data_IF_329815697615
#
_entry.id   IF_329815697615
#
_cell.length_a   1.000
_cell.length_b   1.000
_cell.length_c   1.000
_cell.angle_alpha   90.00
_cell.angle_beta   90.00
_cell.angle_gamma   90.00
#
_symmetry.space_group_name_H-M   'P 1'
#
loop_
_entity.id
_entity.type
_entity.pdbx_description
1 polymer ?
#
# COMPACT_ATOMS: atom_id res chain seq x y z
N UNK A 1 6.68 21.00 -0.13
CA UNK A 1 5.94 20.13 -1.21
C UNK A 1 6.48 18.42 -0.64
N UNK A 2 5.41 17.72 -0.30
CA UNK A 2 5.73 15.79 0.46
C UNK A 2 6.45 15.30 -0.76
N UNK A 3 7.56 15.73 -1.50
CA UNK A 3 7.99 14.84 -2.67
C UNK A 3 8.51 12.84 -2.36
N UNK A 4 8.61 12.19 -2.67
CA UNK A 4 8.91 10.71 -2.27
C UNK A 4 9.91 10.58 -1.98
N UNK A 5 11.07 10.97 -1.86
CA UNK A 5 12.60 10.83 -1.02
C UNK A 5 12.01 11.20 0.26
N UNK A 6 11.18 11.81 0.80
CA UNK A 6 11.03 11.73 2.30
C UNK A 6 10.25 10.91 2.59
N UNK A 7 9.94 9.80 2.08
CA UNK A 7 8.95 8.92 2.60
C UNK A 7 9.95 7.29 1.98
N UNK A 8 10.49 7.40 1.11
CA UNK A 8 11.18 5.91 0.63
C UNK A 8 12.49 6.31 -0.33
N UNK A 9 13.23 5.09 0.57
CA UNK A 9 14.39 4.83 -0.34
C UNK A 9 14.06 3.90 -1.99
N UNK A 10 14.29 4.44 -2.98
CA UNK A 10 13.99 4.47 -4.09
C UNK A 10 15.05 3.48 -5.08
N UNK A 11 15.99 3.39 -4.52
CA UNK A 11 17.36 3.29 -5.91
C UNK A 11 17.56 1.65 -6.12
N UNK A 12 17.14 0.84 -5.47
CA UNK A 12 16.37 -0.68 -5.52
C UNK A 12 15.72 -0.64 -6.11
N UNK A 13 14.30 -0.28 -5.69
CA UNK A 13 13.17 -0.02 -5.85
C UNK A 13 12.51 -0.53 -7.68
N UNK A 14 12.45 -2.09 -7.62
CA UNK A 14 12.37 -2.40 -9.14
C UNK A 14 11.14 -1.32 -10.12
N UNK A 15 10.45 -1.10 -9.25
CA UNK A 15 9.18 -0.22 -9.73
C UNK A 15 9.35 1.44 -9.38
N UNK A 16 10.47 2.13 -9.70
CA UNK A 16 10.46 3.19 -9.57
C UNK A 16 10.33 4.27 -9.68
N UNK A 17 10.19 3.72 -11.05
CA UNK A 17 9.49 5.04 -12.69
C UNK A 17 8.46 5.14 -12.33
N UNK A 18 7.50 4.43 -10.87
CA UNK A 18 6.34 4.83 -10.73
C UNK A 18 6.16 6.54 -10.03
N UNK A 19 7.49 7.09 -9.28
CA UNK A 19 7.38 7.84 -8.18
C UNK A 19 8.56 8.63 -9.07
N UNK A 20 7.78 10.43 -8.74
CA UNK A 20 8.64 11.20 -9.75
C UNK A 20 8.71 12.04 -8.76
N UNK A 21 10.16 12.41 -8.36
CA UNK A 21 10.86 12.96 -7.63
C UNK A 21 10.63 14.68 -7.29
N UNK A 22 9.87 14.95 -8.25
CA UNK A 22 9.72 16.37 -8.68
C UNK A 22 8.24 16.54 -8.27
N UNK A 23 7.54 15.75 -8.24
CA UNK A 23 5.81 15.92 -7.90
C UNK A 23 5.60 15.13 -6.52
N UNK A 24 4.59 15.34 -6.23
CA UNK A 24 3.73 15.25 -4.79
C UNK A 24 4.13 13.90 -4.74
N UNK A 25 4.30 13.20 -3.61
CA UNK A 25 4.54 11.31 -3.17
C UNK A 25 2.73 10.62 -3.58
N UNK A 26 1.77 11.40 -3.46
CA UNK A 26 0.54 10.76 -3.99
C UNK A 26 0.45 11.12 -5.28
N UNK A 27 1.00 11.55 -6.08
CA UNK A 27 1.03 11.68 -8.04
C UNK A 27 1.30 9.51 -8.54
N UNK A 28 2.30 9.17 -7.66
CA UNK A 28 2.01 7.58 -7.87
C UNK A 28 0.89 7.00 -8.40
N UNK A 29 -0.32 7.01 -7.32
CA UNK A 29 -1.04 6.37 -7.26
C UNK A 29 -1.99 6.74 -8.58
N UNK A 30 -1.87 8.14 -8.87
CA UNK A 30 -2.55 8.63 -10.38
C UNK A 30 -1.97 7.53 -11.02
N UNK A 31 -1.09 7.25 -11.31
CA UNK A 31 -0.16 6.93 -12.26
C UNK A 31 -0.18 5.40 -12.21
N UNK A 32 -0.47 4.53 -11.38
CA UNK A 32 -0.14 3.27 -10.90
C UNK A 32 -1.27 2.67 -12.04
N UNK A 33 -2.44 2.74 -12.24
CA UNK A 33 -3.38 1.91 -13.34
C UNK A 33 -2.47 2.20 -14.61
N UNK A 34 -2.38 3.52 -15.55
CA UNK A 34 -1.86 3.73 -16.37
C UNK A 34 -0.33 2.64 -16.42
N UNK A 35 0.68 2.90 -15.36
CA UNK A 35 1.96 1.80 -14.96
C UNK A 35 1.88 0.25 -15.49
N UNK A 36 0.64 -0.11 -14.67
CA UNK A 36 0.38 -1.34 -14.56
C UNK A 36 0.54 -2.01 -16.40
N UNK A 37 -0.44 -1.30 -16.90
CA UNK A 37 -1.43 -1.21 -18.27
C UNK A 37 -0.03 -1.28 -19.37
N UNK A 38 1.24 -1.13 -18.93
CA UNK A 38 1.98 -0.92 -19.68
C UNK A 38 3.17 -2.39 -19.33
N UNK A 39 2.73 -2.95 -18.69
CA UNK A 39 3.33 -4.37 -17.86
C UNK A 39 2.73 -5.71 -18.82
N UNK A 40 3.45 -6.36 -19.86
CA UNK A 40 2.77 -7.94 -19.83
C UNK A 40 2.01 -8.57 -18.76
N UNK A 41 1.29 -8.50 -18.29
CA UNK A 41 1.03 -9.44 -16.99
C UNK A 41 0.46 -10.71 -17.23
N UNK A 42 -0.06 -11.67 -16.74
CA UNK A 42 -0.11 -13.17 -16.91
C UNK A 42 1.01 -14.18 -16.41
N UNK A 43 1.84 -13.63 -16.08
CA UNK A 43 3.17 -14.49 -15.69
C UNK A 43 2.86 -14.50 -14.02
N UNK A 44 3.03 -16.65 -13.83
CA UNK A 44 2.76 -16.95 -12.51
C UNK A 44 3.58 -17.57 -12.11
N UNK A 45 4.65 -17.41 -11.47
CA UNK A 45 6.43 -18.39 -11.50
C UNK A 45 5.89 -18.72 -10.23
N UNK A 46 4.96 -19.34 -9.12
CA UNK A 46 4.32 -20.45 -8.08
C UNK A 46 3.40 -21.19 -8.28
N UNK A 47 3.47 -21.86 -7.43
CA UNK A 47 2.74 -22.88 -6.91
C UNK A 47 1.37 -22.40 -6.52
N UNK A 48 0.21 -22.37 -7.62
CA UNK A 48 -1.21 -22.10 -6.90
C UNK A 48 -2.08 -22.94 -6.61
N UNK A 49 -2.31 -23.26 -5.12
CA UNK A 49 -2.79 -24.34 -4.13
C UNK A 49 -4.37 -24.36 -5.21
N UNK A 50 -4.81 -25.54 -4.71
CA UNK A 50 -6.28 -25.67 -4.37
C UNK A 50 -6.93 -24.88 -3.60
N UNK A 51 -8.24 -24.03 -3.76
CA UNK A 51 -9.12 -22.91 -3.13
C UNK A 51 -8.55 -21.84 -3.47
N UNK A 52 -7.50 -21.46 -4.21
CA UNK A 52 -7.39 -20.03 -4.66
C UNK A 52 -8.25 -19.61 -5.83
N UNK A 53 -8.87 -18.68 -5.64
CA UNK A 53 -9.51 -17.96 -6.65
C UNK A 53 -8.37 -16.95 -7.16
N UNK A 54 -8.59 -17.19 -8.95
CA UNK A 54 -7.76 -16.21 -9.76
C UNK A 54 -9.23 -15.78 -10.47
N UNK A 55 -9.28 -14.16 -10.44
CA UNK A 55 -10.07 -13.28 -11.43
C UNK A 55 -8.92 -12.17 -12.70
N UNK A 56 -9.41 -13.04 -13.86
CA UNK A 56 -8.64 -12.26 -14.85
C UNK A 56 -7.15 -12.81 -15.12
N UNK A 57 -7.12 -14.10 -14.65
CA UNK A 57 -5.52 -14.60 -14.47
C UNK A 57 -4.33 -13.86 -15.78
N UNK A 58 -4.57 -14.09 -16.31
CA UNK A 58 -3.86 -13.16 -18.35
C UNK A 58 -3.35 -11.66 -17.35
N UNK A 59 -4.01 -11.28 -16.09
CA UNK A 59 -3.58 -10.02 -15.88
C UNK A 59 -3.13 -10.01 -14.76
N UNK A 60 -2.82 -11.21 -13.55
CA UNK A 60 -1.99 -11.53 -12.74
C UNK A 60 -0.72 -12.10 -13.59
N UNK A 61 0.76 -11.40 -12.43
CA UNK A 61 1.72 -11.42 -12.39
C UNK A 61 2.10 -11.79 -11.13
N UNK A 62 2.77 -12.79 -10.81
CA UNK A 62 3.30 -13.34 -9.56
C UNK A 62 4.54 -14.07 -10.06
N UNK A 63 5.48 -13.35 -8.85
CA UNK A 63 6.98 -13.58 -9.20
C UNK A 63 7.51 -15.12 -8.42
N UNK A 64 8.62 -15.12 -9.08
CA UNK A 64 9.33 -16.56 -8.42
C UNK A 64 9.16 -16.51 -6.97
N UNK A 65 9.64 -17.52 -6.14
CA UNK A 65 9.53 -17.72 -4.84
C UNK A 65 8.13 -17.38 -3.62
N UNK A 66 7.35 -17.08 -4.53
CA UNK A 66 6.25 -16.34 -3.74
C UNK A 66 5.15 -17.64 -3.56
N UNK A 67 4.58 -17.34 -2.19
CA UNK A 67 4.03 -18.53 -1.67
C UNK A 67 2.50 -17.57 -1.60
N UNK A 68 1.40 -18.90 -2.03
CA UNK A 68 -0.09 -18.30 -2.37
C UNK A 68 -0.82 -19.49 -1.60
N UNK A 69 -1.28 -19.02 0.04
CA UNK A 69 -2.20 -19.98 0.64
C UNK A 69 -3.49 -20.27 -0.02
N UNK A 70 -3.63 -21.31 -0.08
CA UNK A 70 -5.58 -21.74 -0.18
C UNK A 70 -6.43 -20.69 0.59
N UNK A 71 -7.99 -19.68 -0.20
CA UNK A 71 -8.83 -19.55 0.43
C UNK A 71 -8.07 -17.79 -0.24
N UNK A 72 -7.11 -18.22 -0.75
CA UNK A 72 -7.02 -16.28 -1.40
C UNK A 72 -7.61 -15.81 -2.29
N UNK A 73 -8.24 -14.70 -2.87
CA UNK A 73 -8.78 -14.34 -3.89
C UNK A 73 -8.22 -13.71 -4.81
N UNK A 74 -7.64 -13.21 -5.86
CA UNK A 74 -6.49 -12.87 -6.24
C UNK A 74 -7.55 -11.85 -7.71
N UNK A 75 -7.80 -10.77 -7.72
CA UNK A 75 -8.38 -10.16 -8.82
C UNK A 75 -6.99 -9.59 -9.84
N UNK A 76 -6.65 -9.66 -10.94
CA UNK A 76 -6.10 -8.78 -12.36
C UNK A 76 -6.77 -7.37 -12.19
N UNK A 77 -6.14 -6.50 -12.97
CA UNK A 77 -4.80 -6.57 -12.81
C UNK A 77 -4.21 -6.16 -11.74
N UNK A 78 -2.55 -6.93 -11.41
CA UNK A 78 -2.34 -6.50 -10.17
C UNK A 78 -0.56 -7.32 -10.71
N UNK A 79 -0.06 -7.03 -10.22
CA UNK A 79 1.97 -7.58 -9.85
C UNK A 79 2.33 -7.91 -8.28
N UNK A 80 2.08 -9.07 -7.90
CA UNK A 80 2.82 -9.43 -6.78
C UNK A 80 4.38 -9.84 -7.43
N UNK A 81 5.37 -9.13 -6.16
CA UNK A 81 6.78 -9.19 -6.53
C UNK A 81 7.54 -10.87 -5.76
N UNK A 82 8.91 -11.12 -6.21
CA UNK A 82 9.19 -12.42 -6.00
C UNK A 82 9.14 -12.34 -4.21
N UNK A 83 9.10 -13.80 -3.66
CA UNK A 83 9.80 -13.90 -2.66
C UNK A 83 8.51 -13.59 -1.63
N UNK A 84 7.52 -13.03 -1.82
CA UNK A 84 5.94 -12.58 -0.94
C UNK A 84 5.47 -13.72 -1.02
N UNK A 85 4.32 -13.57 0.45
CA UNK A 85 3.73 -14.36 0.67
C UNK A 85 1.61 -13.79 0.42
N UNK A 86 1.23 -14.40 -0.14
CA UNK A 86 -0.35 -14.30 0.28
C UNK A 86 -1.22 -15.07 1.03
N UNK A 87 -1.48 -14.93 2.00
CA UNK A 87 -1.61 -15.89 3.05
C UNK A 87 -3.42 -15.91 2.84
N UNK A 88 -3.88 -17.07 3.23
CA UNK A 88 -5.40 -17.56 3.50
C UNK A 88 -6.37 -16.43 3.65
N UNK A 89 -7.62 -16.51 3.09
CA UNK A 89 -8.22 -15.38 2.94
C UNK A 89 -7.53 -14.04 2.63
N UNK A 90 -6.96 -13.35 1.81
CA UNK A 90 -6.47 -12.45 1.40
C UNK A 90 -6.96 -12.14 0.41
N UNK A 91 -7.70 -11.07 0.24
CA UNK A 91 -8.32 -10.18 -0.87
C UNK A 91 -7.59 -9.31 -1.67
N UNK A 92 -6.93 -9.87 -2.72
CA UNK A 92 -6.39 -8.65 -4.00
C UNK A 92 -7.24 -8.08 -4.94
N UNK A 93 -7.38 -7.37 -5.09
CA UNK A 93 -8.54 -6.62 -5.62
C UNK A 93 -7.54 -5.82 -7.07
N UNK A 94 -7.77 -5.38 -8.23
CA UNK A 94 -7.32 -4.73 -9.31
C UNK A 94 -6.53 -3.29 -8.70
N UNK A 95 -5.31 -3.64 -9.44
CA UNK A 95 -4.25 -2.41 -9.08
C UNK A 95 -3.21 -2.59 -8.10
N UNK A 96 -3.11 -3.48 -7.46
CA UNK A 96 -1.98 -3.86 -6.51
C UNK A 96 -0.40 -4.02 -7.28
N UNK A 97 0.30 -3.30 -6.62
CA UNK A 97 1.42 -3.53 -7.20
C UNK A 97 2.49 -3.82 -5.91
N UNK A 98 3.08 -5.01 -5.83
CA UNK A 98 3.96 -5.04 -4.64
C UNK A 98 5.62 -5.10 -4.73
N UNK A 99 6.50 -5.07 -4.24
CA UNK A 99 7.85 -5.24 -4.58
C UNK A 99 8.48 -6.87 -3.64
N UNK A 100 9.06 -6.93 -3.15
CA UNK A 100 10.10 -8.58 -3.41
C UNK A 100 9.31 -8.36 -1.44
N UNK A 101 9.52 -9.84 -1.44
CA UNK A 101 9.67 -9.76 0.27
C UNK A 101 7.91 -9.64 1.08
N UNK A 102 6.71 -8.82 0.14
CA UNK A 102 5.86 -8.20 0.62
C UNK A 102 5.06 -9.63 1.27
N UNK A 103 4.23 -9.38 2.34
CA UNK A 103 3.47 -10.11 3.10
C UNK A 103 1.54 -9.51 2.90
N UNK A 104 1.07 -10.10 1.99
CA UNK A 104 -0.48 -9.59 1.84
C UNK A 104 -1.47 -10.81 2.60
N UNK A 105 -1.41 -10.83 4.01
CA UNK A 105 -1.87 -11.33 5.24
C UNK A 105 -3.13 -11.71 5.32
N UNK A 106 -3.13 -12.49 6.12
CA UNK A 106 -4.73 -13.41 6.58
C UNK A 106 -6.14 -12.11 6.67
N UNK A 107 -6.62 -12.64 5.54
CA UNK A 107 -8.09 -11.66 5.63
C UNK A 107 -7.41 -10.40 5.40
N UNK A 108 -6.66 -9.88 4.57
CA UNK A 108 -6.41 -8.18 4.53
C UNK A 108 -6.42 -8.00 2.86
N UNK A 109 -7.60 -7.39 2.90
CA UNK A 109 -7.92 -6.60 1.48
C UNK A 109 -6.61 -5.28 1.03
N UNK A 110 -6.36 -5.18 0.11
CA UNK A 110 -5.45 -4.65 -0.73
C UNK A 110 -6.18 -3.87 -1.84
N UNK A 111 -6.62 -2.64 -2.52
CA UNK A 111 -6.90 -2.41 -3.79
C UNK A 111 -6.26 -1.11 -4.18
N UNK A 112 -5.57 -1.06 -5.22
CA UNK A 112 -5.20 0.02 -5.73
C UNK A 112 -4.01 0.91 -5.21
N UNK A 113 -3.11 -0.23 -4.47
CA UNK A 113 -2.16 0.14 -3.36
C UNK A 113 -1.01 -0.26 -4.05
N UNK A 114 0.03 0.42 -3.54
CA UNK A 114 1.67 -0.18 -3.76
C UNK A 114 2.00 -0.37 -2.59
N UNK A 115 3.20 -1.60 -2.48
CA UNK A 115 3.78 -1.98 -1.52
C UNK A 115 5.31 -1.95 -1.88
N UNK A 116 5.92 -1.69 -1.04
CA UNK A 116 7.78 -1.56 -1.63
C UNK A 116 7.70 -2.78 -0.87
N UNK A 117 9.24 -3.27 -1.39
CA UNK A 117 9.78 -4.16 -0.94
C UNK A 117 9.59 -4.29 1.15
N UNK A 118 9.83 -5.78 1.08
CA UNK A 118 9.48 -5.97 2.06
C UNK A 118 8.18 -5.15 3.72
N UNK A 119 7.28 -4.64 2.58
CA UNK A 119 6.31 -4.20 3.39
C UNK A 119 4.73 -5.82 3.83
N UNK A 120 4.60 -5.06 5.03
CA UNK A 120 3.67 -6.34 5.46
C UNK A 120 2.19 -5.34 6.50
N UNK A 121 1.24 -6.52 5.54
CA UNK A 121 0.24 -5.94 5.79
C UNK A 121 -0.61 -7.55 6.53
N UNK A 122 -0.34 -7.98 7.49
CA UNK A 122 -0.34 -9.18 7.91
C UNK A 122 -1.78 -10.34 8.24
N UNK A 123 -2.63 -9.09 8.76
CA UNK A 123 -3.76 -9.74 9.45
C UNK A 123 -4.86 -8.39 9.45
N UNK A 124 -5.89 -8.86 9.00
CA UNK A 124 -7.33 -8.24 9.15
C UNK A 124 -6.83 -6.72 8.99
N UNK A 125 -6.29 -6.23 7.79
CA UNK A 125 -5.87 -5.06 7.40
C UNK A 125 -6.93 -4.88 5.74
N UNK A 126 -7.05 -3.09 5.92
CA UNK A 126 -7.25 -2.75 4.54
C UNK A 126 -6.36 -1.68 4.15
N UNK A 127 -6.07 -1.76 3.14
CA UNK A 127 -5.03 -1.07 2.52
C UNK A 127 -5.48 -0.55 0.89
N UNK A 128 -6.28 0.70 0.96
CA UNK A 128 -6.88 0.76 0.05
C UNK A 128 -6.25 2.19 -0.34
N UNK A 129 -6.14 2.54 -1.74
CA UNK A 129 -5.88 3.66 -2.65
C UNK A 129 -4.13 4.03 -1.70
N UNK A 130 -3.34 3.28 -0.88
CA UNK A 130 -2.49 3.36 -0.38
C UNK A 130 -1.01 2.91 -1.53
N UNK A 131 0.20 3.71 -0.15
CA UNK A 131 1.68 3.06 -0.39
C UNK A 131 1.98 3.09 0.89
N UNK A 132 2.34 1.14 1.09
CA UNK A 132 3.74 1.31 2.39
C UNK A 132 4.80 1.27 1.89
N UNK A 133 6.07 1.82 2.12
CA UNK A 133 7.47 1.96 2.20
C UNK A 133 7.93 0.66 2.47
N UNK A 134 9.48 0.58 2.19
CA UNK A 134 10.15 -0.74 2.55
C UNK A 134 10.23 -0.73 3.86
N UNK A 135 10.09 -2.00 4.08
CA UNK A 135 9.72 -3.01 5.54
C UNK A 135 9.13 -1.67 6.63
N UNK A 136 7.78 -1.48 5.66
CA UNK A 136 6.89 -1.12 7.00
C UNK A 136 5.84 -2.34 7.04
N UNK A 137 5.64 -2.11 8.46
CA UNK A 137 4.84 -3.49 9.34
C UNK A 137 3.61 -2.62 10.01
N UNK A 138 2.55 -3.01 9.18
CA UNK A 138 0.92 -2.43 9.85
C UNK A 138 0.71 -3.63 10.80
N UNK A 139 0.17 -3.14 12.10
CA UNK A 139 -0.14 -4.01 12.64
C UNK A 139 -1.51 -4.93 12.31
N UNK A 140 -2.28 -6.00 13.55
CA UNK A 140 -3.40 -6.18 13.00
C UNK A 140 -4.94 -5.07 13.37
N UNK A 141 -5.70 -5.43 12.46
CA UNK A 141 -6.87 -4.53 11.82
C UNK A 141 -6.88 -2.81 11.68
N UNK A 142 -5.45 -2.71 11.32
CA UNK A 142 -5.06 -1.64 10.95
C UNK A 142 -5.80 -1.06 9.54
N UNK A 143 -6.50 -0.20 9.27
CA UNK A 143 -6.92 0.58 8.23
C UNK A 143 -6.87 1.60 7.76
N UNK A 144 -6.22 1.37 6.27
CA UNK A 144 -6.18 2.82 5.34
C UNK A 144 -7.19 3.14 4.72
N UNK A 145 -8.32 3.97 5.98
CA UNK A 145 -9.52 4.75 5.51
C UNK A 145 -8.80 5.74 3.80
N UNK A 146 -9.59 5.50 2.93
CA UNK A 146 -9.41 5.99 1.64
C UNK A 146 -10.26 6.88 1.09
N UNK A 147 -11.17 6.62 1.87
CA UNK A 147 -12.54 7.97 0.96
C UNK A 147 -13.20 8.87 2.58
N UNK A 148 -13.63 9.94 2.18
CA UNK A 148 -14.24 10.80 3.30
C UNK A 148 -15.48 10.81 3.39
N UNK A 149 -16.06 11.03 4.64
CA UNK A 149 -17.44 11.08 4.71
C UNK A 149 -18.10 12.28 4.00
N UNK A 150 -17.73 13.35 3.67
CA UNK A 150 -18.26 14.68 2.93
C UNK A 150 -18.09 14.25 1.48
N UNK A 151 -17.47 13.00 0.81
CA UNK A 151 -17.30 12.85 -0.33
C UNK A 151 -16.69 13.45 -1.21
N UNK A 152 -16.12 14.79 -0.75
CA UNK A 152 -14.92 15.91 -1.42
C UNK A 152 -13.78 14.73 -1.73
N UNK A 153 -13.04 16.11 -2.20
CA UNK A 153 -11.53 15.63 -2.48
C UNK A 153 -10.79 15.34 -1.22
N UNK A 154 -9.76 14.25 -1.38
CA UNK A 154 -9.12 14.07 -0.16
C UNK A 154 -7.97 15.24 -0.47
N UNK A 155 -7.74 15.92 0.75
CA UNK A 155 -7.02 17.44 0.77
C UNK A 155 -5.46 16.60 2.19
N UNK A 156 -4.33 16.48 1.42
CA UNK A 156 -3.50 16.31 2.30
C UNK A 156 -3.06 17.57 3.48
N UNK A 157 -2.72 17.56 4.65
CA UNK A 157 -2.42 18.27 5.73
C UNK A 157 -1.29 18.17 6.00
N UNK A 158 0.20 18.73 5.87
CA UNK A 158 1.11 18.81 6.46
C UNK A 158 1.94 20.02 7.14
N UNK A 159 2.07 20.10 8.42
CA UNK A 159 2.76 21.04 9.10
C UNK A 159 2.21 21.89 9.39
N UNK A 160 0.85 22.36 8.81
CA UNK A 160 0.01 23.10 8.50
C UNK A 160 -0.57 23.83 7.13
N UNK A 161 0.35 23.38 6.09
CA UNK A 161 0.53 23.65 4.89
C UNK A 161 -0.73 22.37 4.09
N UNK A 162 -1.66 23.23 3.62
CA UNK A 162 -2.90 21.99 2.73
C UNK A 162 -2.61 22.00 1.49
N UNK A 163 -2.56 20.72 1.03
CA UNK A 163 -2.70 19.99 -0.89
C UNK A 163 -3.88 19.80 -0.85
N UNK A 164 -4.58 19.72 -2.08
CA UNK A 164 -4.97 19.29 -2.84
C UNK A 164 -4.98 18.46 -3.77
N UNK A 165 -5.37 16.97 -3.67
CA UNK A 165 -4.41 16.20 -4.15
C UNK A 165 -4.92 15.55 -5.54
N UNK A 166 -6.96 16.15 -6.06
CA UNK A 166 -7.17 15.85 -7.30
C UNK A 166 -7.60 14.78 -7.24
N UNK A 167 -7.63 13.94 -5.69
CA UNK A 167 -8.00 12.32 -5.91
C UNK A 167 -9.47 12.30 -4.86
N UNK A 168 -10.33 11.79 -5.09
CA UNK A 168 -11.87 11.11 -4.36
C UNK A 168 -11.37 10.33 -3.64
N UNK A 169 -10.25 9.11 -3.78
CA UNK A 169 -10.06 8.39 -2.86
C UNK A 169 -8.24 8.50 -3.16
N UNK A 170 -8.04 8.55 -1.56
CA UNK A 170 -6.67 8.16 -1.33
C UNK A 170 -6.14 7.83 0.35
N UNK A 171 -5.44 6.65 0.61
CA UNK A 171 -5.79 6.36 2.23
C UNK A 171 -4.14 6.94 2.59
N UNK A 172 -3.67 6.25 2.81
CA UNK A 172 -2.36 6.90 3.77
C UNK A 172 -0.86 6.60 2.71
N UNK A 173 0.17 7.07 2.79
CA UNK A 173 1.35 7.19 2.30
C UNK A 173 1.98 6.64 3.60
N UNK A 174 2.71 6.03 3.61
CA UNK A 174 3.95 5.03 4.94
C UNK A 174 5.17 4.78 4.26
N UNK A 175 5.88 5.94 5.03
CA UNK A 175 7.39 5.88 5.11
C UNK A 175 8.12 4.38 5.29
N UNK A 176 9.32 4.60 4.81
CA UNK A 176 10.34 3.00 4.87
C UNK A 176 10.52 3.02 6.49
N UNK A 177 10.08 1.64 6.77
CA UNK A 177 10.28 1.09 8.54
C UNK A 177 9.21 1.48 9.42
N UNK A 178 8.27 2.34 9.21
CA UNK A 178 7.25 2.80 9.99
C UNK A 178 6.18 1.64 10.57
N UNK A 179 6.16 1.62 11.48
CA UNK A 179 5.40 0.68 12.53
C UNK A 179 3.87 1.49 12.96
N UNK A 180 3.25 0.75 12.47
CA UNK A 180 1.74 1.04 12.84
C UNK A 180 0.99 0.25 14.05
N UNK A 181 0.53 0.07 15.09
CA UNK A 181 0.53 -0.61 15.86
C UNK A 181 -1.43 -0.66 15.71
N UNK A 182 -1.61 -2.15 16.11
CA UNK A 182 -2.67 -3.08 16.15
C UNK A 182 -4.26 -2.01 15.93
N UNK A 183 -5.08 -2.19 15.12
CA UNK A 183 -6.58 -1.67 15.51
C UNK A 183 -6.58 -0.41 15.45
N UNK A 184 -5.10 0.59 14.32
CA UNK A 184 -4.81 1.74 14.16
C UNK A 184 -6.44 2.28 13.05
N UNK A 185 -6.59 3.55 12.80
CA UNK A 185 -6.89 4.04 11.63
C UNK A 185 -6.38 5.32 11.22
N UNK A 186 -5.75 5.15 10.06
CA UNK A 186 -4.99 6.21 8.90
C UNK A 186 -6.01 6.56 8.37
N UNK A 187 -6.42 8.02 8.38
CA UNK A 187 -7.65 8.31 7.84
C UNK A 187 -6.93 8.86 6.28
N UNK A 188 -7.89 9.20 5.31
CA UNK A 188 -7.59 9.70 4.16
C UNK A 188 -6.26 10.81 3.92
N UNK A 189 -5.88 11.27 3.23
CA UNK A 189 -4.59 11.72 2.99
C UNK A 189 -3.52 11.36 3.87
N UNK A 190 -3.50 10.83 5.14
CA UNK A 190 -2.30 10.82 5.93
C UNK A 190 -1.09 10.18 5.35
N UNK A 191 -0.04 11.39 5.65
CA UNK A 191 1.11 11.08 5.75
C UNK A 191 2.15 10.54 6.65
N UNK A 192 3.19 9.59 6.99
CA UNK A 192 3.95 9.16 7.59
C UNK A 192 4.98 8.91 6.94
N UNK A 193 5.95 9.69 7.87
CA UNK A 193 7.35 9.86 7.28
C UNK A 193 7.98 8.60 7.75
N UNK A 194 9.21 8.30 7.14
CA UNK A 194 9.83 7.24 7.48
C UNK A 194 10.32 6.67 8.92
N UNK A 195 10.27 5.71 9.50
CA UNK A 195 10.85 5.39 10.90
C UNK A 195 9.65 6.02 11.91
N UNK A 196 9.01 6.52 11.27
CA UNK A 196 7.14 6.63 12.16
C UNK A 196 6.42 5.64 12.69
N UNK A 197 6.44 5.97 14.37
CA UNK A 197 5.91 5.00 15.26
C UNK A 197 4.15 5.36 15.34
N UNK A 198 3.38 4.59 15.37
CA UNK A 198 2.08 4.94 15.40
C UNK A 198 1.22 3.65 16.56
N UNK A 199 0.97 4.08 17.74
CA UNK A 199 0.49 3.34 19.05
C UNK A 199 -0.84 2.73 18.36
N UNK A 200 -0.67 1.44 19.13
CA UNK A 200 -2.38 0.73 18.40
C UNK A 200 -3.16 1.93 19.45
N UNK A 201 -4.38 1.06 18.61
CA UNK A 201 -5.70 1.89 18.80
C UNK A 201 -5.53 3.43 18.61
N UNK A 202 -4.53 3.83 17.64
CA UNK A 202 -4.85 5.29 17.15
C UNK A 202 -5.79 6.08 16.15
N UNK A 203 -6.33 6.70 16.28
CA UNK A 203 -7.13 7.58 15.14
C UNK A 203 -5.74 8.57 14.08
N UNK A 204 -4.90 8.27 13.28
CA UNK A 204 -4.39 9.59 13.02
C UNK A 204 -5.18 10.18 11.65
N UNK A 205 -5.40 11.80 12.10
CA UNK A 205 -6.23 12.31 11.04
C UNK A 205 -5.12 13.37 10.44
N UNK A 206 -4.39 13.71 10.96
CA UNK A 206 -3.27 14.30 10.13
C UNK A 206 -1.68 14.00 10.52
N UNK A 207 -1.01 14.71 9.19
CA UNK A 207 0.39 14.44 8.49
C UNK A 207 1.47 15.12 9.86
N UNK A 208 2.29 14.53 10.47
CA UNK A 208 3.04 15.39 11.10
C UNK A 208 4.82 14.81 11.08
N UNK A 209 5.09 15.79 9.88
CA UNK A 209 6.55 15.10 9.47
C UNK A 209 8.24 15.54 9.98
N UNK A 210 7.59 16.25 11.01
CA UNK A 210 8.25 16.76 12.00
C UNK A 210 9.02 15.58 13.24
N UNK A 211 8.10 14.30 13.41
CA UNK A 211 8.01 13.32 14.64
C UNK A 211 8.28 12.31 14.30
N UNK A 212 9.21 11.36 14.97
CA UNK A 212 9.07 9.98 14.63
C UNK A 212 7.84 9.67 15.61
N UNK A 213 7.00 10.05 16.25
CA UNK A 213 5.86 9.76 16.88
C UNK A 213 4.50 10.37 16.11
N UNK A 214 4.01 9.18 15.67
CA UNK A 214 2.04 9.81 15.07
C UNK A 214 1.51 10.10 16.20
N UNK A 215 0.78 11.29 16.65
CA UNK A 215 -0.34 11.25 17.76
C UNK A 215 -1.29 11.38 17.57
N UNK A 216 -2.54 10.32 17.97
CA UNK A 216 -3.83 10.66 17.87
C UNK A 216 -4.47 11.73 18.24
N UNK A 217 -5.19 12.69 17.37
CA UNK A 217 -5.97 13.96 17.38
C UNK A 217 -7.03 13.84 18.14
#
# INVERSE_FOLDING_TARGET
MPTPEIFFELQVFQHRALFDSTAPVWECLKKLKPYLDQFSLGKIECQIPEGVTLVNPEKISIGKGTRVEAGAYIEGPCLIGENSTVRHGAYIRPYVLTGKNCVLGHATEAKHAVFLDGAQAPHFNYVGDSVLGNHVNIGAGVICANFRLDHGEVVVEVNGDRFKTGLRKMGAIIGDQAQVGCNSVLNPGVLLRKKTLVRACSSIQKSNLRTHYAESS
#
